data_IF_924647578818
#
_entry.id   IF_924647578818
#
_cell.length_a   1.000
_cell.length_b   1.000
_cell.length_c   1.000
_cell.angle_alpha   90.00
_cell.angle_beta   90.00
_cell.angle_gamma   90.00
#
_symmetry.space_group_name_H-M   'P 1'
#
loop_
_entity.id
_entity.type
_entity.pdbx_description
1 polymer ?
#
# COMPACT_ATOMS: atom_id res chain seq x y z
N UNK A 1 -8.67 3.71 7.20
CA UNK A 1 -7.84 3.29 6.17
C UNK A 1 -8.24 2.79 5.19
N UNK A 2 -7.45 2.61 3.94
CA UNK A 2 -8.19 2.52 2.68
C UNK A 2 -9.41 3.23 1.91
N UNK A 3 -10.09 2.60 0.82
CA UNK A 3 -10.77 3.05 0.26
C UNK A 3 -12.16 1.78 0.17
N UNK A 4 -13.64 2.68 0.30
CA UNK A 4 -14.26 1.43 0.27
C UNK A 4 -14.81 1.23 -0.91
N UNK A 5 -15.38 -0.43 -1.49
CA UNK A 5 -15.80 -0.88 -2.77
C UNK A 5 -16.84 -0.37 -2.97
N UNK A 6 -17.73 0.39 -2.32
CA UNK A 6 -18.97 0.98 -2.69
C UNK A 6 -18.32 2.41 -3.51
N UNK A 7 -17.20 3.36 -2.86
CA UNK A 7 -16.72 4.75 -3.41
C UNK A 7 -16.37 3.91 -5.07
N UNK A 8 -15.27 2.95 -4.93
CA UNK A 8 -14.49 2.60 -6.18
C UNK A 8 -15.63 1.97 -7.53
N UNK A 9 -16.84 1.66 -7.09
CA UNK A 9 -17.85 1.32 -7.97
C UNK A 9 -18.25 2.14 -8.81
N UNK A 10 -18.51 3.49 -7.86
CA UNK A 10 -19.11 4.95 -7.91
C UNK A 10 -17.63 5.81 -9.16
N UNK A 11 -16.32 5.91 -8.40
CA UNK A 11 -15.32 6.65 -8.78
C UNK A 11 -14.38 5.62 -8.74
N UNK A 12 -13.92 4.89 -10.36
CA UNK A 12 -13.00 4.08 -10.15
C UNK A 12 -11.75 4.42 -9.84
N UNK A 13 -11.33 6.07 -9.95
CA UNK A 13 -9.99 6.79 -9.99
C UNK A 13 -9.90 6.65 -8.25
N UNK A 14 -10.40 6.51 -7.53
CA UNK A 14 -10.47 6.64 -5.78
C UNK A 14 -10.00 5.36 -5.57
N UNK A 15 -9.19 4.19 -6.31
CA UNK A 15 -8.50 3.37 -5.80
C UNK A 15 -7.21 3.64 -6.15
N UNK A 16 -6.69 4.47 -6.64
CA UNK A 16 -5.24 5.04 -6.79
C UNK A 16 -5.50 6.56 -5.54
N UNK A 17 -6.62 6.61 -4.94
CA UNK A 17 -6.00 8.12 -3.76
C UNK A 17 -5.48 7.19 -2.84
N UNK A 18 -4.82 8.76 -2.24
CA UNK A 18 -3.77 7.98 -1.13
C UNK A 18 -4.11 8.23 -0.12
N UNK A 19 -3.78 6.94 0.99
CA UNK A 19 -4.61 7.31 2.42
C UNK A 19 -3.53 6.53 3.47
N UNK A 20 -3.15 6.57 4.72
CA UNK A 20 -2.64 6.41 5.67
C UNK A 20 -3.47 5.51 6.38
N UNK A 21 -3.31 4.41 7.15
CA UNK A 21 -3.89 3.51 7.70
C UNK A 21 -3.03 2.32 9.09
N UNK A 22 -3.25 1.45 9.75
CA UNK A 22 -2.19 0.60 10.56
C UNK A 22 -3.69 -0.66 10.05
N UNK A 23 -2.81 -1.33 9.21
CA UNK A 23 -3.59 -2.83 8.96
C UNK A 23 -4.87 -2.72 8.83
N UNK A 24 -5.06 -1.58 8.20
CA UNK A 24 -6.65 -1.77 7.96
C UNK A 24 -6.83 -0.92 6.11
N UNK A 25 -7.30 -1.87 5.36
CA UNK A 25 -7.07 -1.69 3.99
C UNK A 25 -8.51 -1.23 3.08
N UNK A 26 -9.45 -2.12 3.90
CA UNK A 26 -11.09 -2.11 2.88
C UNK A 26 -11.90 -0.59 3.08
N UNK A 27 -11.47 -0.14 3.79
CA UNK A 27 -12.12 1.32 4.05
C UNK A 27 -13.67 1.20 4.56
N UNK A 28 -14.23 0.02 4.88
CA UNK A 28 -15.83 -0.50 5.05
C UNK A 28 -15.52 -0.09 6.49
N UNK A 29 -14.26 -0.65 7.87
CA UNK A 29 -14.10 -0.84 8.69
C UNK A 29 -14.46 0.86 9.62
N UNK A 30 -15.56 1.05 10.32
CA UNK A 30 -15.98 2.23 10.79
C UNK A 30 -15.25 1.51 12.27
N UNK A 31 -14.90 3.38 12.77
CA UNK A 31 -14.58 3.06 14.19
C UNK A 31 -13.08 2.25 14.81
N UNK A 32 -12.52 1.77 13.62
CA UNK A 32 -11.42 1.09 14.38
C UNK A 32 -10.06 1.88 14.18
N UNK A 33 -9.91 3.12 13.21
CA UNK A 33 -8.75 3.94 13.13
C UNK A 33 -9.51 5.21 13.70
N UNK A 34 -8.26 6.03 14.26
CA UNK A 34 -8.53 7.23 14.57
C UNK A 34 -7.85 8.47 14.23
N UNK A 35 -7.55 9.79 14.69
CA UNK A 35 -6.68 11.00 14.60
C UNK A 35 -6.72 11.61 15.36
N UNK A 36 -5.57 12.33 15.79
CA UNK A 36 -5.75 13.54 16.57
C UNK A 36 -4.69 14.07 16.14
N UNK A 37 -4.77 15.74 15.83
CA UNK A 37 -4.11 16.90 15.40
C UNK A 37 -3.06 16.46 13.95
N UNK A 38 -4.22 15.72 12.93
CA UNK A 38 -3.68 15.72 11.78
C UNK A 38 -5.04 15.89 10.66
N UNK A 39 -4.43 17.04 9.94
CA UNK A 39 -5.20 17.82 8.96
C UNK A 39 -5.14 17.25 7.55
N UNK A 40 -5.99 16.43 7.49
CA UNK A 40 -6.58 15.76 6.26
C UNK A 40 -7.20 16.46 5.03
N UNK A 41 -7.87 17.37 5.06
CA UNK A 41 -7.93 18.48 4.70
C UNK A 41 -7.13 19.69 3.45
N UNK A 42 -5.87 19.92 4.39
CA UNK A 42 -4.86 19.84 3.65
C UNK A 42 -3.97 19.10 2.72
N UNK A 43 -4.18 18.20 2.88
CA UNK A 43 -3.55 16.81 2.11
C UNK A 43 -3.99 16.59 0.70
N UNK A 44 -3.54 17.47 -0.64
CA UNK A 44 -3.58 17.42 -1.83
C UNK A 44 -3.12 17.17 -2.59
N UNK A 45 -3.45 17.40 -3.95
CA UNK A 45 -2.11 16.52 -5.04
C UNK A 45 -0.36 17.55 -5.09
N UNK A 46 -0.67 18.70 -4.55
CA UNK A 46 0.14 19.80 -4.54
C UNK A 46 0.52 20.11 -2.93
N UNK A 47 -0.11 19.73 -2.04
CA UNK A 47 0.59 19.94 -0.78
C UNK A 47 0.57 18.91 0.02
N UNK A 48 1.24 18.08 0.80
CA UNK A 48 1.57 17.28 1.60
C UNK A 48 1.23 17.43 3.45
N UNK A 49 0.71 16.15 3.67
CA UNK A 49 0.58 16.08 4.96
C UNK A 49 2.12 16.56 6.23
N UNK A 50 2.09 17.82 6.93
CA UNK A 50 3.43 17.77 7.87
C UNK A 50 2.32 18.17 9.13
N UNK A 51 2.53 17.23 10.34
CA UNK A 51 2.21 17.34 11.82
C UNK A 51 3.47 17.45 12.54
N UNK A 52 3.23 17.66 13.81
CA UNK A 52 4.54 17.29 14.82
C UNK A 52 3.90 16.85 15.90
N UNK A 53 2.62 17.55 16.25
CA UNK A 53 1.68 16.70 17.68
C UNK A 53 0.53 15.86 16.68
N UNK A 54 1.04 15.28 15.92
CA UNK A 54 -0.37 14.27 15.53
C UNK A 54 -0.26 12.75 15.01
N UNK A 55 -1.06 12.20 15.23
CA UNK A 55 -1.52 10.55 15.70
C UNK A 55 -2.38 9.73 14.77
N UNK A 56 -2.04 8.96 13.97
CA UNK A 56 -3.01 7.88 13.32
C UNK A 56 -3.06 6.76 14.65
N UNK A 57 -3.76 6.29 14.74
CA UNK A 57 -3.96 5.47 15.87
C UNK A 57 -5.19 4.32 15.89
N UNK A 58 -4.97 2.89 16.40
CA UNK A 58 -5.99 2.47 16.44
C UNK A 58 -6.48 2.23 17.66
N UNK A 59 -8.17 2.01 18.01
CA UNK A 59 -8.88 2.50 18.69
C UNK A 59 -8.99 1.11 19.37
N UNK A 60 -9.21 0.15 19.12
CA UNK A 60 -9.05 -1.79 19.37
C UNK A 60 -8.22 -2.68 19.06
N UNK A 61 -6.79 -2.61 18.93
CA UNK A 61 -5.90 -2.77 18.61
C UNK A 61 -5.55 -4.38 18.54
N UNK A 62 -6.64 -5.09 19.74
CA UNK A 62 -7.12 -6.52 19.56
C UNK A 62 -7.74 -6.71 18.53
N UNK A 63 -8.79 -6.06 17.82
CA UNK A 63 -9.51 -6.35 16.45
C UNK A 63 -8.72 -6.39 15.34
N UNK A 64 -7.49 -6.12 15.18
CA UNK A 64 -7.10 -5.89 13.97
C UNK A 64 -5.86 -6.79 13.76
N UNK A 65 -5.10 -6.85 14.53
CA UNK A 65 -3.57 -7.12 14.76
C UNK A 65 -3.43 -8.82 15.09
N UNK A 66 -3.76 -9.74 13.98
CA UNK A 66 -3.04 -10.64 13.69
C UNK A 66 -2.08 -11.34 12.75
N UNK A 67 -1.65 -10.48 11.96
CA UNK A 67 -0.40 -10.61 11.21
C UNK A 67 0.69 -9.72 11.79
N UNK A 68 2.32 -10.28 10.77
CA UNK A 68 2.94 -10.22 11.71
C UNK A 68 3.45 -8.60 10.51
N UNK A 69 3.01 -8.25 9.56
CA UNK A 69 3.70 -6.98 8.58
C UNK A 69 1.65 -6.16 8.41
N UNK A 70 2.38 -4.84 8.56
CA UNK A 70 0.98 -4.19 8.38
C UNK A 70 1.30 -2.88 7.12
N UNK A 71 0.22 -2.91 6.47
CA UNK A 71 0.34 -2.17 5.56
C UNK A 71 -0.19 -0.53 6.27
N UNK A 72 0.48 0.30 6.23
CA UNK A 72 1.07 1.71 6.65
C UNK A 72 0.04 3.12 6.33
N UNK A 73 0.36 3.10 4.76
CA UNK A 73 -0.05 3.76 3.75
C UNK A 73 -0.58 3.45 2.14
N UNK A 74 -1.03 3.66 1.23
CA UNK A 74 -1.29 3.83 -0.01
C UNK A 74 -0.49 5.00 -0.33
N UNK A 75 0.38 5.11 -1.22
CA UNK A 75 1.07 6.60 -1.86
C UNK A 75 0.81 6.87 -3.38
N UNK A 76 -0.64 7.74 -3.94
CA UNK A 76 0.10 7.84 -5.25
C UNK A 76 0.71 9.49 -5.48
N UNK A 77 1.73 9.22 -6.30
CA UNK A 77 2.96 10.34 -6.40
C UNK A 77 2.60 10.21 -8.08
N UNK A 78 3.24 11.31 -8.46
CA UNK A 78 3.54 11.10 -9.97
C UNK A 78 4.42 10.89 -10.40
N UNK A 79 4.58 10.20 -11.80
CA UNK A 79 5.98 8.94 -12.00
C UNK A 79 6.93 10.13 -12.21
N UNK A 80 7.30 11.26 -12.49
CA UNK A 80 8.64 12.26 -12.14
C UNK A 80 8.81 12.86 -10.92
N UNK A 81 7.82 12.54 -9.89
CA UNK A 81 8.46 13.32 -8.57
C UNK A 81 9.22 11.94 -7.49
N UNK A 82 9.88 13.06 -6.96
CA UNK A 82 10.21 11.91 -5.92
C UNK A 82 9.95 12.28 -4.30
N UNK A 83 9.37 11.65 -3.43
CA UNK A 83 8.64 11.99 -2.05
C UNK A 83 9.19 11.09 -0.97
N UNK A 84 8.98 11.83 0.07
CA UNK A 84 9.68 11.13 1.12
C UNK A 84 8.41 11.17 1.90
N UNK A 85 7.97 10.15 2.85
CA UNK A 85 7.11 9.90 3.94
C UNK A 85 8.10 9.87 4.97
N UNK A 86 8.23 10.50 6.26
CA UNK A 86 8.63 10.47 7.21
C UNK A 86 7.89 10.37 8.42
N UNK A 87 7.49 9.28 9.84
CA UNK A 87 6.89 9.09 10.49
C UNK A 87 7.49 8.25 11.86
N UNK A 88 7.33 8.56 12.69
CA UNK A 88 7.73 7.96 14.12
C UNK A 88 6.60 6.11 14.10
N UNK A 89 6.55 5.60 14.92
CA UNK A 89 5.75 4.87 15.20
C UNK A 89 5.84 4.23 16.77
N UNK A 90 5.07 3.56 17.02
CA UNK A 90 5.37 3.07 18.49
C UNK A 90 4.14 2.02 18.80
N UNK A 91 4.12 1.29 19.47
CA UNK A 91 3.10 -0.40 19.59
C UNK A 91 3.87 -0.87 21.31
N UNK A 92 2.53 -1.63 21.36
CA UNK A 92 2.77 -2.90 22.29
C UNK A 92 3.12 -3.76 22.14
N UNK A 93 3.63 -5.03 22.32
CA UNK A 93 3.74 -6.55 21.58
C UNK A 93 2.35 -6.85 22.58
N UNK A 94 2.16 -8.18 22.20
CA UNK A 94 0.53 -8.53 23.10
C UNK A 94 0.97 -9.26 24.74
N UNK A 95 2.16 -9.43 24.69
CA UNK A 95 2.67 -9.94 26.12
C UNK A 95 3.91 -9.62 26.30
N UNK A 96 4.04 -8.27 26.00
CA UNK A 96 5.61 -7.59 25.63
C UNK A 96 5.90 -6.16 26.65
N UNK A 97 6.94 -6.15 25.70
CA UNK A 97 6.99 -4.75 26.19
C UNK A 97 6.82 -3.42 25.07
N UNK A 98 6.28 -2.07 25.43
CA UNK A 98 6.07 -1.24 24.45
C UNK A 98 7.76 -1.08 23.60
N UNK A 99 7.60 -0.69 22.26
CA UNK A 99 8.14 0.23 21.45
C UNK A 99 7.98 1.23 20.84
N UNK A 100 9.23 1.72 20.25
CA UNK A 100 8.87 3.22 19.60
C UNK A 100 10.16 3.04 18.93
N UNK A 101 9.90 3.53 17.70
CA UNK A 101 10.37 4.16 16.45
C UNK A 101 10.80 5.30 16.30
N UNK A 102 11.60 6.32 16.01
CA UNK A 102 11.66 7.36 15.35
C UNK A 102 11.88 7.67 14.22
N UNK A 103 11.53 8.85 13.16
CA UNK A 103 11.93 9.14 12.06
C UNK A 103 11.87 8.21 10.79
N UNK A 104 11.50 7.21 10.85
CA UNK A 104 10.96 6.19 10.09
C UNK A 104 11.05 6.85 8.45
N UNK A 105 11.81 6.52 7.97
CA UNK A 105 11.85 6.84 6.74
C UNK A 105 11.81 6.17 4.78
N UNK A 106 10.60 6.70 4.44
CA UNK A 106 10.27 5.90 3.05
C UNK A 106 10.73 6.79 2.07
N UNK A 107 11.73 6.51 1.20
CA UNK A 107 12.00 7.67 -0.26
C UNK A 107 10.89 6.90 -1.17
N UNK A 108 9.64 7.66 -1.68
CA UNK A 108 8.83 7.18 -2.77
C UNK A 108 9.71 7.64 -4.10
N UNK A 109 10.97 7.05 -5.05
CA UNK A 109 11.37 7.18 -5.82
C UNK A 109 11.28 6.39 -7.43
N UNK A 110 9.85 6.63 -7.94
CA UNK A 110 9.65 5.63 -9.20
C UNK A 110 10.73 5.22 -10.19
N UNK A 111 12.02 5.73 -10.48
CA UNK A 111 13.18 5.58 -11.05
C UNK A 111 14.15 4.53 -10.17
N UNK A 112 13.84 4.28 -9.11
CA UNK A 112 14.27 2.89 -8.10
C UNK A 112 12.79 1.69 -8.05
N UNK A 113 11.86 2.45 -8.90
CA UNK A 113 10.71 0.79 -8.72
C UNK A 113 10.88 0.17 -10.34
N UNK A 114 12.07 -0.54 -10.13
CA UNK A 114 12.31 -1.59 -11.36
C UNK A 114 10.76 -2.14 -11.39
N UNK A 115 10.14 -1.64 -11.78
CA UNK A 115 8.93 -2.34 -12.39
C UNK A 115 9.84 -2.92 -13.50
N UNK A 116 10.50 -4.35 -13.70
CA UNK A 116 10.46 -4.63 -15.31
C UNK A 116 9.20 -4.56 -15.90
N UNK A 117 8.74 -3.55 -16.90
CA UNK A 117 7.71 -3.30 -17.57
C UNK A 117 7.44 -4.85 -17.72
N UNK A 118 6.19 -5.52 -17.54
CA UNK A 118 5.91 -6.43 -17.66
C UNK A 118 5.64 -6.58 -19.32
N UNK A 119 6.34 -7.36 -20.11
CA UNK A 119 6.38 -7.00 -21.48
C UNK A 119 5.04 -7.42 -21.79
N UNK A 120 5.04 -6.42 -23.27
CA UNK A 120 3.19 -6.34 -23.55
C UNK A 120 2.80 -7.44 -24.24
N UNK A 121 3.37 -8.70 -24.35
CA UNK A 121 3.54 -9.50 -25.09
C UNK A 121 3.53 -11.14 -23.94
N UNK A 122 3.26 -10.30 -22.68
CA UNK A 122 3.29 -11.52 -21.72
C UNK A 122 1.80 -11.67 -21.23
N UNK A 123 1.48 -12.76 -21.14
CA UNK A 123 0.16 -13.38 -21.13
C UNK A 123 0.01 -14.20 -19.59
N UNK A 124 1.05 -14.37 -18.99
CA UNK A 124 1.59 -14.85 -17.70
C UNK A 124 2.69 -14.36 -17.00
N UNK A 125 2.23 -13.47 -15.83
CA UNK A 125 3.21 -13.02 -14.99
C UNK A 125 3.96 -13.55 -13.91
N UNK A 126 5.03 -13.85 -13.40
CA UNK A 126 5.33 -14.27 -12.38
C UNK A 126 5.85 -13.44 -11.04
N UNK A 127 4.88 -12.59 -10.71
CA UNK A 127 5.19 -11.71 -9.54
C UNK A 127 6.35 -11.48 -8.35
N UNK A 128 7.00 -13.26 -8.24
CA UNK A 128 8.20 -13.03 -7.34
C UNK A 128 7.26 -14.29 -6.53
N UNK A 129 5.76 -14.46 -6.35
CA UNK A 129 5.27 -15.05 -5.68
C UNK A 129 4.23 -15.74 -6.05
N UNK A 130 3.40 -15.22 -6.99
CA UNK A 130 1.96 -15.11 -7.66
C UNK A 130 2.31 -15.48 -8.85
N UNK A 131 0.98 -16.00 -9.56
CA UNK A 131 1.04 -16.08 -11.04
C UNK A 131 -0.07 -14.70 -11.50
N UNK A 132 -0.19 -14.20 -12.19
CA UNK A 132 -0.67 -13.26 -13.04
C UNK A 132 -0.95 -13.72 -14.03
N UNK A 133 -2.41 -13.29 -14.69
CA UNK A 133 -3.07 -13.03 -16.07
C UNK A 133 -2.55 -11.81 -16.38
N UNK A 134 -2.04 -11.40 -17.63
CA UNK A 134 -1.66 -10.45 -18.08
C UNK A 134 -2.18 -10.02 -19.27
N UNK A 135 -2.72 -8.77 -19.66
CA UNK A 135 -3.34 -7.94 -20.97
C UNK A 135 -2.75 -6.96 -21.49
N UNK A 136 -2.12 -7.05 -22.41
CA UNK A 136 -1.26 -5.76 -23.51
C UNK A 136 -0.26 -5.11 -21.92
N UNK A 137 0.37 -6.02 -21.30
CA UNK A 137 1.31 -5.19 -20.22
C UNK A 137 0.88 -5.14 -18.60
N UNK A 138 -0.46 -5.53 -18.85
CA UNK A 138 -1.51 -4.94 -17.57
C UNK A 138 -1.95 -6.20 -17.07
N UNK A 139 -1.65 -5.88 -15.61
CA UNK A 139 -2.31 -7.52 -14.53
C UNK A 139 -3.72 -7.08 -14.65
N UNK A 140 -4.34 -8.15 -14.98
CA UNK A 140 -5.82 -8.61 -14.61
C UNK A 140 -6.54 -9.30 -13.66
N UNK A 141 -5.86 -10.15 -13.55
CA UNK A 141 -6.01 -11.03 -12.31
C UNK A 141 -4.77 -11.81 -11.74
N UNK A 142 -4.49 -12.18 -10.44
CA UNK A 142 -3.68 -13.09 -9.69
C UNK A 142 -4.16 -14.31 -8.99
N UNK A 143 -2.96 -15.24 -8.51
CA UNK A 143 -3.26 -16.06 -7.81
C UNK A 143 -3.11 -15.87 -6.48
N UNK A 144 -3.31 -15.71 -5.13
CA UNK A 144 -2.85 -15.35 -3.92
C UNK A 144 -2.52 -16.59 -2.84
N UNK A 145 -1.08 -16.34 -2.94
CA UNK A 145 -0.72 -17.91 -2.60
C UNK A 145 0.02 -16.96 -1.29
N UNK A 146 0.76 -17.76 -0.03
CA UNK A 146 1.06 -17.48 0.77
C UNK A 146 2.77 -17.51 0.65
N UNK A 147 3.64 -16.60 0.26
CA UNK A 147 4.44 -16.76 0.29
C UNK A 147 5.80 -16.22 1.40
N UNK A 148 6.65 -17.14 1.82
CA UNK A 148 7.44 -16.85 2.75
C UNK A 148 8.94 -16.29 2.00
N UNK A 149 9.27 -16.20 0.97
CA UNK A 149 9.96 -16.11 0.34
C UNK A 149 9.46 -15.58 -1.38
N UNK A 150 10.33 -14.07 -1.55
CA UNK A 150 9.67 -13.68 -3.00
C UNK A 150 11.37 -13.90 -3.65
N UNK A 151 10.60 -14.50 -5.47
CA UNK A 151 11.99 -14.73 -5.87
C UNK A 151 11.08 -13.29 -7.06
N UNK A 152 12.71 -13.79 -8.02
CA UNK A 152 12.65 -12.32 -9.35
C UNK A 152 11.68 -12.74 -10.23
N UNK A 153 10.69 -11.24 -10.40
CA UNK A 153 9.70 -11.77 -10.97
C UNK A 153 10.03 -11.62 -12.62
N UNK A 154 9.06 -12.12 -13.37
CA UNK A 154 9.17 -12.73 -15.01
C UNK A 154 8.31 -13.25 -15.63
N UNK A 155 8.21 -12.96 -16.80
CA UNK A 155 7.04 -13.65 -17.87
C UNK A 155 7.21 -14.98 -17.66
N UNK A 156 6.08 -15.92 -17.26
CA UNK A 156 6.64 -16.96 -17.99
C UNK A 156 5.60 -17.85 -19.21
N UNK A 157 4.68 -16.99 -19.98
CA UNK A 157 4.32 -17.20 -21.36
C UNK A 157 4.15 -16.07 -21.75
N UNK A 158 4.72 -15.99 -23.09
CA UNK A 158 4.24 -14.99 -23.83
C UNK A 158 3.38 -15.62 -24.95
N UNK A 159 2.70 -14.16 -25.55
CA UNK A 159 1.82 -14.77 -26.77
C UNK A 159 2.91 -14.70 -27.98
N UNK A 160 2.80 -15.89 -28.38
CA UNK A 160 3.28 -16.33 -29.81
C UNK A 160 2.69 -15.61 -30.63
N UNK A 161 3.37 -14.46 -31.59
CA UNK A 161 2.62 -13.76 -32.26
C UNK A 161 2.56 -14.59 -33.51
N UNK A 162 1.54 -14.82 -34.32
CA UNK A 162 1.56 -15.45 -35.74
C UNK A 162 1.74 -14.53 -37.04
#
# INVERSE_FOLDING_TARGET
GGISENIIQIVPEALYDSWITIGITDGNRENLLSTIGVDFEDWTETNGITTTNGAVFLINPQEVLEENEYIIAQMTIPNNAQETMIFSAQGEERYGESWKEYDIQFVLDPSKITTNPIPVDCTLWYDGCNLCHVLNGVISSCTKNMCFTTETPSCRVFNSGH
#
